data_IF_686744095151
#
_entry.id   IF_686744095151
#
_cell.length_a   1.000
_cell.length_b   1.000
_cell.length_c   1.000
_cell.angle_alpha   90.00
_cell.angle_beta   90.00
_cell.angle_gamma   90.00
#
_symmetry.space_group_name_H-M   'P 1'
#
loop_
_entity.id
_entity.type
_entity.pdbx_description
1 polymer ?
#
# COMPACT_ATOMS: atom_id res chain seq x y z
N UNK A 1 10.76 8.57 -12.35
CA UNK A 1 9.42 8.17 -12.04
C UNK A 1 9.30 7.42 -10.75
N UNK A 2 8.73 7.77 -9.47
CA UNK A 2 8.54 6.82 -8.63
C UNK A 2 6.94 5.86 -8.68
N UNK A 3 7.08 4.52 -8.98
CA UNK A 3 5.76 3.73 -8.90
C UNK A 3 5.35 3.31 -7.70
N UNK A 4 3.92 3.02 -7.95
CA UNK A 4 3.47 2.40 -6.41
C UNK A 4 4.46 1.32 -6.02
N UNK A 5 4.71 0.12 -6.68
CA UNK A 5 5.67 -0.30 -6.18
C UNK A 5 6.81 0.29 -5.14
N UNK A 6 6.96 1.38 -5.67
CA UNK A 6 8.43 1.71 -5.38
C UNK A 6 8.15 2.46 -3.81
N UNK A 7 6.66 2.70 -3.80
CA UNK A 7 6.52 3.50 -2.13
C UNK A 7 6.43 2.13 -1.26
N UNK A 8 6.05 1.10 -1.62
CA UNK A 8 5.15 0.05 -1.39
C UNK A 8 6.40 -0.60 -0.57
N UNK A 9 7.42 -0.75 -1.52
CA UNK A 9 8.76 -1.65 -0.81
C UNK A 9 9.60 -0.58 0.69
N UNK A 10 9.43 0.56 0.60
CA UNK A 10 9.44 1.58 1.85
C UNK A 10 8.41 1.37 3.00
N UNK A 11 7.10 0.99 2.73
CA UNK A 11 5.98 0.82 3.58
C UNK A 11 6.88 -0.83 4.25
N UNK A 12 6.93 -1.60 3.20
CA UNK A 12 7.28 -3.29 4.06
C UNK A 12 8.67 -3.52 4.71
N UNK A 13 9.47 -2.51 4.48
CA UNK A 13 10.89 -2.20 5.51
C UNK A 13 10.73 -1.45 6.67
N UNK A 14 9.48 -0.86 6.71
CA UNK A 14 8.88 -0.52 8.20
C UNK A 14 8.25 -1.22 8.61
N UNK A 15 6.91 -1.83 8.48
CA UNK A 15 6.13 -3.23 8.65
C UNK A 15 6.58 -4.12 7.54
N UNK A 16 7.22 -5.53 7.97
CA UNK A 16 7.19 -6.40 7.66
C UNK A 16 6.06 -6.98 7.06
N UNK A 17 5.75 -7.74 5.98
CA UNK A 17 3.99 -8.48 5.97
C UNK A 17 4.24 -9.95 6.59
N UNK A 18 5.55 -10.24 7.33
CA UNK A 18 6.07 -11.43 8.20
C UNK A 18 5.45 -10.68 9.75
N UNK A 19 5.22 -9.86 9.80
CA UNK A 19 4.61 -8.98 10.82
C UNK A 19 2.64 -9.15 11.36
N UNK A 20 2.10 -9.51 9.99
CA UNK A 20 0.73 -9.77 9.63
C UNK A 20 0.11 -10.84 10.24
N UNK A 21 -0.64 -11.23 10.93
CA UNK A 21 -1.41 -12.21 11.60
C UNK A 21 -2.64 -13.02 10.43
N UNK A 22 -2.04 -14.43 10.53
CA UNK A 22 -2.98 -15.01 9.34
C UNK A 22 -4.33 -14.97 9.05
N UNK A 23 -5.22 -13.78 9.66
CA UNK A 23 -6.34 -13.90 9.35
C UNK A 23 -6.46 -12.25 8.63
N UNK A 24 -5.44 -11.42 8.40
CA UNK A 24 -5.00 -9.90 8.54
C UNK A 24 -5.07 -9.93 6.84
N UNK A 25 -5.47 -8.57 6.00
CA UNK A 25 -5.50 -8.34 4.71
C UNK A 25 -4.38 -7.50 4.21
N UNK A 26 -3.79 -7.07 4.55
CA UNK A 26 -2.42 -5.84 4.56
C UNK A 26 -1.71 -5.99 2.65
N UNK A 27 -1.25 -5.02 2.45
CA UNK A 27 -0.53 -5.16 1.30
C UNK A 27 -1.59 -4.17 0.28
N UNK A 28 -1.22 -4.54 -1.44
CA UNK A 28 -1.75 -4.11 -2.46
C UNK A 28 -3.08 -5.08 -2.63
N UNK A 29 -4.32 -4.74 -1.88
CA UNK A 29 -5.47 -5.11 -2.14
C UNK A 29 -6.59 -5.12 -3.62
N UNK A 30 -5.70 -3.90 -4.48
CA UNK A 30 -6.33 -3.73 -5.48
C UNK A 30 -5.48 -2.55 -6.63
N UNK A 31 -5.35 -2.39 -7.73
CA UNK A 31 -4.95 -1.67 -8.63
C UNK A 31 -3.29 -2.32 -9.95
N UNK A 32 -2.59 -1.54 -9.73
CA UNK A 32 -1.47 -1.94 -10.77
C UNK A 32 -0.32 -1.38 -10.14
N UNK A 33 0.48 -2.01 -9.39
CA UNK A 33 1.62 -1.64 -8.58
C UNK A 33 3.21 -1.37 -9.62
N UNK A 34 2.90 -1.66 -10.81
CA UNK A 34 4.16 -0.56 -11.91
C UNK A 34 3.44 0.97 -12.42
N UNK A 35 2.54 1.20 -12.32
CA UNK A 35 2.37 2.59 -12.60
C UNK A 35 2.91 3.67 -11.53
N UNK A 36 3.22 4.64 -12.63
CA UNK A 36 3.65 5.99 -11.63
C UNK A 36 2.72 6.53 -10.74
N UNK A 37 3.20 6.54 -9.57
CA UNK A 37 2.59 7.11 -8.72
C UNK A 37 2.46 8.99 -8.20
N UNK A 38 1.43 9.25 -8.81
CA UNK A 38 1.02 10.65 -8.37
C UNK A 38 0.89 11.52 -7.65
N UNK A 39 0.64 10.45 -6.75
CA UNK A 39 0.59 11.66 -5.03
C UNK A 39 0.29 9.62 -4.35
N UNK A 40 -0.01 10.09 -2.60
CA UNK A 40 -0.56 9.47 -1.88
C UNK A 40 -1.64 9.93 -0.87
N UNK A 41 -2.33 9.27 -0.22
CA UNK A 41 -3.41 9.52 0.40
C UNK A 41 -3.45 8.62 1.72
N UNK A 42 -3.32 9.02 2.99
CA UNK A 42 -3.66 8.69 4.54
C UNK A 42 -4.36 8.15 4.67
N UNK A 43 -5.53 7.24 5.16
CA UNK A 43 -7.08 7.16 5.37
C UNK A 43 -7.12 6.48 6.53
N UNK A 44 -8.36 5.70 7.24
CA UNK A 44 -8.12 4.54 7.87
C UNK A 44 -9.64 4.11 7.04
N UNK A 45 -10.50 4.79 6.67
CA UNK A 45 -11.19 3.83 6.08
C UNK A 45 -11.22 4.16 4.26
N UNK A 46 -11.53 3.44 3.67
CA UNK A 46 -11.39 3.80 1.97
C UNK A 46 -13.05 3.79 1.32
N UNK A 47 -13.72 5.39 1.72
CA UNK A 47 -14.86 5.18 1.34
C UNK A 47 -15.46 6.16 0.21
N UNK A 48 -16.52 6.48 -0.28
CA UNK A 48 -16.61 7.04 -1.42
C UNK A 48 -16.52 8.64 -1.39
N UNK A 49 -15.66 9.51 -0.25
CA UNK A 49 -15.64 10.11 0.22
C UNK A 49 -13.82 10.65 0.42
N UNK A 50 -13.31 9.60 -0.23
CA UNK A 50 -11.82 9.72 0.52
C UNK A 50 -11.31 9.49 -1.27
#
# INVERSE_FOLDING_TARGET
>A
MMRIKDILQVIEQLAPPALQEDFDNAGLQAGDATREATGALLCIDVTENV
#
